data_IF_043775664807
#
_entry.id   IF_043775664807
#
_cell.length_a   1.000
_cell.length_b   1.000
_cell.length_c   1.000
_cell.angle_alpha   90.00
_cell.angle_beta   90.00
_cell.angle_gamma   90.00
#
_symmetry.space_group_name_H-M   'P 1'
#
loop_
_entity.id
_entity.type
_entity.pdbx_description
1 polymer ?
#
# COMPACT_ATOMS: atom_id res chain seq x y z
N UNK A 1 5.46 -16.20 -38.03
CA UNK A 1 4.50 -15.83 -38.27
C UNK A 1 3.83 -14.55 -38.46
N UNK A 2 4.45 -13.56 -37.35
CA UNK A 2 3.48 -11.95 -37.45
C UNK A 2 4.92 -11.53 -38.81
N UNK A 3 5.95 -11.82 -38.97
CA UNK A 3 6.77 -11.27 -40.11
C UNK A 3 6.12 -11.79 -41.25
N UNK A 4 5.09 -12.49 -41.10
CA UNK A 4 4.58 -13.75 -42.49
C UNK A 4 3.16 -12.58 -42.71
N UNK A 5 2.88 -11.47 -41.97
CA UNK A 5 1.98 -11.08 -42.42
C UNK A 5 0.70 -11.41 -41.06
N UNK A 6 0.99 -12.95 -40.74
CA UNK A 6 0.03 -13.00 -39.83
C UNK A 6 -1.09 -12.86 -38.56
N UNK A 7 -1.80 -12.75 -38.21
CA UNK A 7 -2.73 -12.40 -37.11
C UNK A 7 -2.71 -13.05 -35.91
N UNK A 8 -1.88 -12.74 -34.50
CA UNK A 8 -2.18 -13.71 -33.53
C UNK A 8 -2.89 -12.82 -32.67
N UNK A 9 -2.96 -13.51 -31.83
CA UNK A 9 -4.25 -13.35 -30.64
C UNK A 9 -3.37 -13.42 -29.19
N UNK A 10 -3.14 -12.82 -28.23
CA UNK A 10 -2.49 -13.02 -27.00
C UNK A 10 -3.68 -13.48 -25.58
N UNK A 11 -4.31 -14.07 -25.46
CA UNK A 11 -4.70 -14.11 -23.97
C UNK A 11 -4.12 -15.11 -22.70
N UNK A 12 -5.26 -14.44 -22.01
CA UNK A 12 -5.19 -14.88 -20.52
C UNK A 12 -6.04 -15.52 -19.65
N UNK A 13 -5.67 -16.69 -19.24
CA UNK A 13 -7.02 -17.25 -17.90
C UNK A 13 -7.84 -16.59 -17.75
N UNK A 14 -7.39 -15.07 -17.37
CA UNK A 14 -8.58 -14.47 -16.43
C UNK A 14 -7.82 -12.61 -16.53
N UNK A 15 -8.62 -11.90 -16.83
CA UNK A 15 -8.38 -10.05 -16.90
C UNK A 15 -7.26 -10.03 -18.26
N UNK A 16 -6.44 -8.75 -17.95
CA UNK A 16 -6.06 -8.40 -18.85
C UNK A 16 -4.23 -9.01 -18.61
N UNK A 17 -4.26 -9.33 -20.48
CA UNK A 17 -3.06 -9.87 -20.70
C UNK A 17 -1.91 -9.36 -20.40
N UNK A 18 -0.31 -9.73 -20.06
CA UNK A 18 0.44 -9.02 -19.40
C UNK A 18 0.80 -8.25 -18.26
N UNK A 19 0.49 -7.83 -17.58
CA UNK A 19 -0.14 -7.38 -16.50
C UNK A 19 -0.53 -8.36 -15.26
N UNK A 20 0.89 -8.78 -14.69
CA UNK A 20 1.18 -9.93 -14.14
C UNK A 20 1.06 -10.98 -14.26
N UNK A 21 0.80 -11.23 -15.65
CA UNK A 21 1.05 -12.51 -16.49
C UNK A 21 1.80 -12.53 -17.50
N UNK A 22 2.06 -13.78 -18.44
CA UNK A 22 2.73 -13.65 -19.32
C UNK A 22 2.68 -12.62 -20.68
N UNK A 23 3.70 -12.15 -21.69
CA UNK A 23 3.17 -11.74 -22.55
C UNK A 23 4.36 -10.10 -23.27
N UNK A 24 4.83 -9.60 -22.09
CA UNK A 24 5.51 -8.52 -21.92
C UNK A 24 6.75 -8.21 -22.93
N UNK A 25 7.16 -9.70 -23.00
CA UNK A 25 8.30 -9.88 -24.17
C UNK A 25 8.34 -9.81 -25.58
N UNK A 26 7.02 -10.50 -25.89
CA UNK A 26 6.59 -10.48 -26.91
C UNK A 26 5.94 -9.32 -27.29
N UNK A 27 5.11 -8.53 -26.29
CA UNK A 27 4.69 -7.00 -26.65
C UNK A 27 6.05 -6.12 -27.38
N UNK A 28 6.94 -6.06 -26.58
CA UNK A 28 8.05 -5.63 -26.48
C UNK A 28 8.61 -5.82 -27.85
N UNK A 29 9.07 -6.77 -28.55
CA UNK A 29 9.61 -7.31 -29.58
C UNK A 29 8.42 -6.92 -30.26
N UNK A 30 7.42 -7.45 -30.51
CA UNK A 30 6.25 -6.53 -31.62
C UNK A 30 6.32 -5.16 -31.89
N UNK A 31 6.67 -3.77 -30.52
CA UNK A 31 7.09 -2.78 -30.61
C UNK A 31 8.76 -2.32 -31.15
N UNK A 32 9.67 -3.07 -31.27
CA UNK A 32 10.82 -2.88 -31.58
C UNK A 32 11.03 -3.15 -33.28
N UNK A 33 10.15 -4.15 -33.71
CA UNK A 33 9.81 -4.61 -35.24
C UNK A 33 8.72 -3.71 -35.82
N UNK A 34 8.47 -2.64 -35.11
CA UNK A 34 7.27 -2.05 -35.68
C UNK A 34 5.85 -2.70 -36.39
N UNK A 35 6.08 -4.19 -35.21
CA UNK A 35 4.40 -4.62 -35.49
C UNK A 35 3.56 -3.92 -35.12
N UNK A 36 2.38 -3.54 -35.34
CA UNK A 36 1.47 -3.35 -34.66
C UNK A 36 0.83 -3.62 -33.78
N UNK A 37 0.63 -3.89 -32.65
CA UNK A 37 -0.04 -4.23 -31.42
C UNK A 37 -1.56 -4.11 -31.41
N UNK A 38 -2.79 -4.05 -31.21
CA UNK A 38 -4.06 -3.58 -30.70
C UNK A 38 -4.36 -4.13 -29.15
N UNK A 39 -4.75 -3.43 -28.68
CA UNK A 39 -5.29 -3.83 -26.82
C UNK A 39 -6.88 -3.76 -27.19
N UNK A 40 -7.45 -5.01 -26.99
CA UNK A 40 -8.90 -5.23 -26.31
C UNK A 40 -9.10 -4.91 -25.09
N UNK A 41 -9.96 -3.66 -25.22
CA UNK A 41 -10.21 -3.85 -23.47
C UNK A 41 -11.11 -4.65 -23.03
N UNK A 42 -10.89 -4.77 -22.04
CA UNK A 42 -11.84 -5.56 -21.03
C UNK A 42 -11.93 -5.68 -19.70
N UNK A 43 -12.17 -6.70 -18.94
CA UNK A 43 -12.13 -6.72 -17.47
C UNK A 43 -10.79 -6.89 -16.66
N UNK A 44 -10.57 -6.35 -16.05
CA UNK A 44 -9.29 -6.13 -15.14
C UNK A 44 -9.64 -5.91 -13.88
N UNK A 45 -9.58 -6.63 -12.37
CA UNK A 45 -9.65 -6.94 -11.74
C UNK A 45 -9.46 -5.70 -10.42
N UNK A 46 -8.00 -4.95 -10.89
CA UNK A 46 -7.23 -3.41 -10.57
C UNK A 46 -8.05 -2.54 -10.95
N UNK A 47 -9.17 -2.62 -11.67
CA UNK A 47 -9.66 -1.30 -11.93
C UNK A 47 -11.20 -1.65 -10.95
N UNK A 48 -11.61 -2.79 -11.44
CA UNK A 48 -13.28 -3.41 -10.73
C UNK A 48 -12.98 -3.44 -9.16
N UNK A 49 -12.10 -3.67 -8.74
CA UNK A 49 -11.73 -3.34 -7.11
C UNK A 49 -11.41 -1.92 -6.76
N UNK A 50 -11.03 -0.92 -7.44
CA UNK A 50 -10.50 0.30 -7.26
C UNK A 50 -12.20 1.20 -7.86
N UNK A 51 -12.77 0.61 -8.38
CA UNK A 51 -14.40 1.54 -8.88
C UNK A 51 -15.08 0.84 -7.72
N UNK A 52 -14.65 0.30 -6.76
CA UNK A 52 -15.76 -0.30 -6.01
C UNK A 52 -15.29 -0.30 -4.20
N UNK A 53 -13.83 0.31 -4.46
CA UNK A 53 -13.53 0.84 -2.86
C UNK A 53 -13.79 2.01 -1.90
N UNK A 54 -14.29 2.88 -2.85
CA UNK A 54 -14.16 4.19 -2.66
C UNK A 54 -13.37 4.81 -1.63
N UNK A 55 -12.16 4.48 -2.37
CA UNK A 55 -10.87 5.09 -2.45
C UNK A 55 -10.49 6.18 -3.72
N UNK A 56 -9.94 7.34 -3.25
CA UNK A 56 -9.49 8.00 -4.53
C UNK A 56 -8.89 7.38 -5.78
N UNK A 57 -9.37 8.00 -7.03
CA UNK A 57 -8.90 7.31 -7.97
C UNK A 57 -7.29 7.72 -8.23
N UNK A 58 -6.48 7.78 -7.85
CA UNK A 58 -5.16 7.76 -7.89
C UNK A 58 -4.56 6.94 -7.17
N UNK A 59 -4.23 6.02 -7.72
CA UNK A 59 -3.38 4.58 -7.10
C UNK A 59 -2.05 4.07 -7.57
N UNK A 60 -1.69 3.70 -7.14
CA UNK A 60 -0.41 2.67 -7.48
C UNK A 60 -1.00 1.18 -7.60
N UNK A 61 -0.92 0.49 -8.49
CA UNK A 61 -0.57 -1.12 -8.73
C UNK A 61 0.80 -1.09 -8.67
N UNK A 62 0.90 -2.63 -7.82
CA UNK A 62 2.24 -3.01 -7.31
C UNK A 62 2.26 -4.73 -8.13
N UNK A 63 0.84 -4.88 -7.91
CA UNK A 63 1.01 -6.63 -8.01
C UNK A 63 1.48 -7.33 -7.12
N UNK A 64 2.46 -8.70 -7.46
CA UNK A 64 2.56 -9.43 -6.28
C UNK A 64 3.42 -8.62 -5.68
N UNK A 65 3.45 -8.65 -4.22
CA UNK A 65 4.21 -8.90 -3.07
C UNK A 65 5.47 -9.57 -3.14
N UNK A 66 6.64 -9.21 -2.89
CA UNK A 66 7.87 -10.26 -2.24
C UNK A 66 7.39 -11.20 -1.81
N UNK A 67 8.55 -12.61 -2.13
CA UNK A 67 7.85 -13.45 -0.70
C UNK A 67 8.77 -13.64 0.49
N UNK A 68 9.88 -13.20 0.33
CA UNK A 68 10.72 -13.49 1.43
C UNK A 68 10.77 -11.96 2.37
N UNK A 69 10.31 -12.25 3.56
CA UNK A 69 9.78 -11.17 4.76
C UNK A 69 11.01 -9.97 4.56
N UNK A 70 12.21 -10.18 4.62
CA UNK A 70 13.23 -9.11 4.47
C UNK A 70 13.09 -8.24 3.02
N UNK A 71 12.70 -9.01 2.24
CA UNK A 71 12.41 -7.97 0.97
C UNK A 71 10.63 -7.48 0.64
N UNK A 72 10.09 -7.92 1.46
CA UNK A 72 8.72 -7.50 1.39
C UNK A 72 8.76 -6.33 2.79
N UNK A 73 9.18 -6.33 3.78
CA UNK A 73 9.30 -5.36 4.65
C UNK A 73 10.06 -4.16 4.39
N UNK A 74 11.71 -3.88 3.46
CA UNK A 74 11.96 -3.26 2.51
C UNK A 74 11.00 -2.43 1.58
N UNK A 75 10.08 -3.27 0.68
CA UNK A 75 9.13 -2.61 0.06
C UNK A 75 7.77 -2.16 0.28
N UNK A 76 7.55 -2.69 1.90
CA UNK A 76 6.16 -1.93 2.58
C UNK A 76 7.06 -0.86 3.06
N UNK A 77 8.01 -0.97 3.49
CA UNK A 77 8.55 0.70 4.07
C UNK A 77 8.86 1.69 3.17
N UNK A 78 9.09 1.68 1.72
CA UNK A 78 8.75 2.19 1.07
C UNK A 78 7.60 2.80 0.42
N UNK A 79 6.16 1.54 0.22
CA UNK A 79 5.24 1.89 -0.45
C UNK A 79 4.17 2.75 0.84
N UNK A 80 4.59 2.17 2.09
CA UNK A 80 3.76 3.35 2.85
C UNK A 80 4.31 4.95 2.72
N UNK A 81 4.98 5.29 2.39
CA UNK A 81 5.31 6.68 2.07
C UNK A 81 4.64 7.49 1.19
N UNK A 82 3.92 7.04 0.07
CA UNK A 82 3.24 6.99 -0.94
C UNK A 82 1.59 7.41 -0.28
N UNK A 83 1.08 8.54 -0.59
CA UNK A 83 0.04 9.15 -0.54
C UNK A 83 -1.14 8.82 -1.30
N UNK A 84 -1.17 7.77 -2.44
CA UNK A 84 -1.76 6.98 -3.27
C UNK A 84 -2.70 5.86 -2.44
N UNK A 85 -3.59 5.31 -3.12
CA UNK A 85 -4.41 4.16 -3.06
C UNK A 85 -3.05 3.16 -3.31
N UNK A 86 -3.09 1.55 -2.85
CA UNK A 86 -2.14 1.13 -3.41
C UNK A 86 -2.92 -0.29 -3.60
N UNK A 87 -3.00 -0.94 -5.00
CA UNK A 87 -3.15 -2.28 -5.19
C UNK A 87 -2.04 -3.52 -5.43
N UNK A 88 -2.62 -4.52 -4.63
CA UNK A 88 -1.97 -5.55 -4.40
C UNK A 88 -2.66 -6.75 -5.06
N UNK A 89 -2.13 -7.68 -5.70
CA UNK A 89 -2.16 -9.15 -6.08
C UNK A 89 -1.83 -10.21 -4.76
N UNK A 90 -2.66 -10.86 -3.83
CA UNK A 90 -1.98 -11.24 -2.67
C UNK A 90 -2.45 -13.47 -2.97
N UNK A 91 -1.35 -13.66 -2.37
CA UNK A 91 -1.95 -15.16 -2.61
C UNK A 91 -2.56 -15.48 -1.69
N UNK A 92 -4.25 -15.76 -1.73
CA UNK A 92 -5.00 -16.17 -0.73
C UNK A 92 -4.62 -16.93 0.31
N UNK A 93 -4.04 -18.40 0.37
CA UNK A 93 -3.60 -18.88 1.19
C UNK A 93 -2.36 -17.81 2.81
N UNK A 94 -2.19 -16.85 1.75
CA UNK A 94 -1.19 -15.98 3.06
C UNK A 94 -1.74 -14.54 3.60
N UNK A 95 -2.61 -14.65 3.04
CA UNK A 95 -3.60 -13.49 3.67
C UNK A 95 -3.51 -12.56 4.66
N UNK A 96 -3.39 -13.36 5.83
CA UNK A 96 -3.19 -13.63 7.18
C UNK A 96 -1.65 -13.14 7.34
N UNK A 97 -0.52 -13.60 6.93
CA UNK A 97 0.70 -13.18 6.87
C UNK A 97 0.70 -11.61 6.70
N UNK A 98 0.02 -11.14 5.32
CA UNK A 98 0.23 -9.93 5.05
C UNK A 98 -0.37 -8.83 5.38
N UNK A 99 -1.67 -9.74 6.21
CA UNK A 99 -2.92 -8.49 7.20
C UNK A 99 -1.71 -8.29 8.00
N UNK A 100 -1.06 -9.08 8.79
CA UNK A 100 0.19 -8.69 9.78
C UNK A 100 1.04 -7.83 9.46
N UNK A 101 1.42 -7.56 8.48
CA UNK A 101 2.20 -6.44 7.77
C UNK A 101 1.66 -5.38 7.82
N UNK A 102 0.61 -5.73 7.28
CA UNK A 102 -0.29 -4.28 6.71
C UNK A 102 -0.79 -3.81 7.63
N UNK A 103 -0.79 -4.35 8.64
CA UNK A 103 -0.97 -3.20 10.13
C UNK A 103 -0.02 -3.22 10.77
N UNK A 104 1.29 -3.51 10.44
CA UNK A 104 2.80 -2.23 10.69
C UNK A 104 2.96 -1.30 9.57
N UNK A 105 3.03 -1.60 8.44
CA UNK A 105 2.99 -0.87 7.35
C UNK A 105 1.88 0.63 7.31
N UNK A 106 0.84 -0.03 7.02
CA UNK A 106 -0.22 0.94 6.69
C UNK A 106 -1.45 1.39 8.04
N UNK A 107 -1.22 1.31 9.08
CA UNK A 107 -1.66 1.55 9.97
C UNK A 107 -2.75 3.08 10.35
N UNK A 108 -3.99 3.33 10.15
CA UNK A 108 -4.66 4.29 9.63
C UNK A 108 -5.51 4.55 8.39
N UNK A 109 -4.61 3.86 7.59
CA UNK A 109 -5.24 3.47 6.39
C UNK A 109 -6.80 2.73 6.62
N UNK A 110 -7.80 2.57 5.17
CA UNK A 110 -8.50 1.80 4.70
C UNK A 110 -8.15 0.74 4.59
N UNK A 111 -8.92 -0.93 4.07
CA UNK A 111 -8.56 -1.89 3.04
C UNK A 111 -10.25 -2.24 2.24
N UNK A 112 -9.71 -2.76 1.19
CA UNK A 112 -10.36 -3.28 0.45
C UNK A 112 -9.82 -4.91 0.08
N UNK A 113 -10.18 -6.03 0.65
CA UNK A 113 -10.07 -7.24 -0.11
C UNK A 113 -11.00 -7.62 -0.54
N UNK A 114 -10.68 -7.59 -2.17
CA UNK A 114 -11.86 -8.15 -3.71
C UNK A 114 -11.56 -9.54 -3.32
N UNK A 115 -12.57 -10.56 -3.36
CA UNK A 115 -11.92 -12.49 -3.37
C UNK A 115 -12.68 -12.71 -4.20
N UNK A 116 -12.23 -13.71 -5.45
CA UNK A 116 -13.06 -14.34 -6.76
C UNK A 116 -13.84 -12.95 -7.33
N UNK A 117 -13.16 -12.15 -7.71
CA UNK A 117 -13.70 -11.25 -8.44
C UNK A 117 -14.31 -12.01 -9.57
N UNK A 118 -16.00 -11.99 -9.75
CA UNK A 118 -16.60 -12.12 -10.92
C UNK A 118 -16.98 -13.94 -11.22
N UNK A 119 -16.57 -14.36 -9.85
CA UNK A 119 -16.92 -16.15 -9.85
C UNK A 119 -17.43 -15.86 -8.46
N UNK A 120 -18.34 -17.90 -8.68
CA UNK A 120 -19.28 -18.07 -7.80
C UNK A 120 -19.03 -17.67 -6.19
N UNK A 121 -17.72 -17.47 -5.57
CA UNK A 121 -17.66 -17.28 -4.62
C UNK A 121 -17.17 -15.94 -4.31
N UNK A 122 -17.72 -14.74 -5.15
CA UNK A 122 -16.71 -13.61 -5.01
C UNK A 122 -17.24 -12.73 -3.58
N UNK A 123 -15.98 -12.50 -3.19
CA UNK A 123 -16.89 -11.18 -1.58
C UNK A 123 -15.76 -10.27 -1.46
N UNK A 124 -16.25 -9.40 -0.43
CA UNK A 124 -15.74 -8.35 -0.50
C UNK A 124 -15.76 -8.11 1.18
N UNK A 125 -14.46 -7.81 1.72
CA UNK A 125 -14.54 -7.25 3.04
C UNK A 125 -13.80 -6.13 3.14
N UNK A 126 -14.18 -4.77 3.52
CA UNK A 126 -13.54 -3.17 4.05
C UNK A 126 -13.79 -3.47 5.24
N UNK A 127 -12.70 -2.84 5.99
CA UNK A 127 -11.99 -2.21 7.28
C UNK A 127 -11.08 -1.69 7.21
N UNK A 128 -10.95 -0.67 8.54
CA UNK A 128 -9.77 -0.24 8.89
C UNK A 128 -8.47 -1.24 9.10
N UNK A 129 -7.24 -0.96 9.03
CA UNK A 129 -6.14 -1.83 8.26
C UNK A 129 -6.02 -2.25 10.05
N UNK A 130 -6.14 -1.44 11.07
CA UNK A 130 -5.70 -1.51 12.26
C UNK A 130 -7.26 -2.92 12.63
N UNK A 131 -8.02 -2.83 12.34
CA UNK A 131 -9.33 -3.27 12.97
C UNK A 131 -9.51 -5.01 12.04
N UNK A 132 -8.91 -4.65 10.87
CA UNK A 132 -9.26 -6.08 10.23
C UNK A 132 -8.91 -7.73 10.80
N UNK A 133 -9.68 -8.30 10.91
CA UNK A 133 -9.89 -9.41 11.47
C UNK A 133 -9.13 -10.95 10.64
N UNK A 134 -8.44 -11.60 11.46
CA UNK A 134 -7.54 -12.42 11.02
C UNK A 134 -8.31 -13.83 10.28
N UNK A 135 -8.51 -14.15 9.04
CA UNK A 135 -9.04 -14.95 9.03
C UNK A 135 -9.10 -16.37 9.40
N UNK A 136 -10.27 -16.80 9.77
CA UNK A 136 -9.86 -18.51 11.10
C UNK A 136 -9.55 -19.65 10.27
N UNK A 137 -10.32 -19.72 9.00
CA UNK A 137 -10.34 -21.04 7.60
C UNK A 137 -9.11 -20.12 6.91
N UNK A 138 -8.25 -21.30 6.29
CA UNK A 138 -7.66 -21.31 5.06
C UNK A 138 -8.54 -20.45 3.98
N UNK A 139 -8.07 -19.50 3.60
CA UNK A 139 -8.75 -18.92 2.23
C UNK A 139 -8.36 -19.37 1.24
N UNK A 140 -9.03 -19.51 -0.03
CA UNK A 140 -8.49 -20.11 -1.34
C UNK A 140 -8.82 -19.33 -2.06
N UNK A 141 -8.73 -19.25 -3.52
CA UNK A 141 -8.81 -18.28 -4.70
C UNK A 141 -8.25 -17.21 -4.43
N UNK A 142 -8.34 -15.60 -5.30
CA UNK A 142 -7.68 -14.67 -5.99
C UNK A 142 -8.16 -13.23 -5.08
N UNK A 143 -7.26 -12.97 -4.50
CA UNK A 143 -7.34 -11.47 -4.02
C UNK A 143 -6.87 -10.62 -4.41
N UNK A 144 -7.27 -9.90 -5.03
CA UNK A 144 -7.31 -8.31 -5.18
C UNK A 144 -7.26 -7.24 -3.38
N UNK A 145 -6.65 -6.68 -3.26
CA UNK A 145 -6.02 -5.96 -1.97
C UNK A 145 -5.91 -4.64 -2.48
N UNK A 146 -6.71 -3.37 -2.18
CA UNK A 146 -6.83 -2.09 -2.42
C UNK A 146 -6.74 -1.54 -0.62
N UNK A 147 -5.30 -1.08 -0.44
CA UNK A 147 -4.91 -0.19 0.50
C UNK A 147 -5.36 1.48 0.34
N UNK A 148 -5.99 2.05 1.22
CA UNK A 148 -6.32 3.57 1.27
C UNK A 148 -5.39 4.59 0.54
N UNK A 149 -5.59 5.72 -0.21
CA UNK A 149 -5.02 6.73 0.46
C UNK A 149 -4.23 7.37 1.65
N UNK A 150 -2.83 7.53 2.34
CA UNK A 150 -2.50 7.86 3.30
C UNK A 150 -3.23 9.40 3.65
N UNK A 151 -4.18 9.15 4.63
CA UNK A 151 -5.19 10.27 5.38
C UNK A 151 -4.12 11.80 5.30
N UNK A 152 -4.10 12.54 5.24
CA UNK A 152 -3.33 14.05 5.19
C UNK A 152 -3.19 14.19 6.85
N UNK A 153 -3.93 13.31 7.59
CA UNK A 153 -4.27 14.31 8.51
C UNK A 153 -3.45 12.86 9.52
N UNK A 154 -2.78 12.08 8.99
CA UNK A 154 -2.28 11.14 9.56
C UNK A 154 -0.84 11.23 8.91
N UNK A 155 -0.12 12.52 8.93
CA UNK A 155 1.75 11.92 9.00
C UNK A 155 2.10 11.00 9.70
N UNK A 156 2.54 9.58 9.57
CA UNK A 156 3.59 8.85 9.94
C UNK A 156 4.55 9.80 10.88
N UNK A 157 3.40 9.76 12.52
CA UNK A 157 4.10 10.15 13.84
C UNK A 157 5.05 8.93 14.17
N UNK A 158 6.08 9.38 13.80
CA UNK A 158 7.31 8.18 14.20
C UNK A 158 7.68 8.98 15.41
N UNK A 159 7.15 8.47 16.47
CA UNK A 159 7.27 9.29 17.84
C UNK A 159 8.89 9.12 18.08
N UNK A 160 9.32 7.93 17.57
CA UNK A 160 11.28 7.84 18.21
C UNK A 160 12.08 9.00 17.50
N UNK A 161 11.64 8.99 16.73
CA UNK A 161 11.75 10.34 15.52
C UNK A 161 11.76 11.80 16.33
N UNK A 162 10.78 12.10 16.52
CA UNK A 162 9.94 12.92 17.49
C UNK A 162 10.34 13.42 18.70
N UNK A 163 10.48 12.23 19.96
CA UNK A 163 11.69 12.06 20.86
C UNK A 163 12.70 12.28 21.01
N UNK A 164 13.83 11.74 19.60
CA UNK A 164 15.20 11.80 19.80
C UNK A 164 15.03 13.15 19.34
N UNK A 165 14.65 14.22 18.62
CA UNK A 165 14.82 15.89 17.87
C UNK A 165 14.44 16.62 19.07
N UNK A 166 12.92 16.99 20.07
CA UNK A 166 12.33 17.19 21.13
C UNK A 166 13.97 17.02 22.14
N UNK A 167 14.36 15.68 22.68
CA UNK A 167 15.72 15.61 23.35
C UNK A 167 16.25 16.90 22.96
N UNK A 168 17.25 16.57 22.04
CA UNK A 168 18.22 17.53 21.32
C UNK A 168 17.69 19.21 21.39
N UNK A 169 16.56 19.22 21.23
CA UNK A 169 16.27 20.93 21.19
C UNK A 169 15.96 21.49 22.68
N UNK A 170 15.31 20.47 23.52
CA UNK A 170 14.81 20.70 24.84
C UNK A 170 15.91 21.10 25.73
N UNK A 171 17.69 21.12 25.09
CA UNK A 171 18.79 21.16 25.85
C UNK A 171 19.30 22.86 25.81
N UNK A 172 18.38 23.52 24.09
CA UNK A 172 18.59 24.86 24.24
C UNK A 172 18.05 25.91 23.76
N UNK A 173 16.43 25.45 24.21
CA UNK A 173 15.31 26.05 23.75
C UNK A 173 13.92 25.63 24.63
N UNK A 174 13.37 26.40 24.90
CA UNK A 174 12.32 26.73 26.14
C UNK A 174 11.37 25.66 25.68
N UNK A 175 10.45 24.85 26.45
CA UNK A 175 9.42 24.19 25.72
C UNK A 175 8.49 24.56 24.68
N UNK A 176 7.84 25.73 24.96
CA UNK A 176 7.21 26.23 23.81
C UNK A 176 7.74 26.66 22.88
N UNK A 177 8.94 26.62 22.71
CA UNK A 177 9.73 27.22 21.38
C UNK A 177 10.33 25.55 20.74
N UNK A 178 9.94 24.40 21.38
CA UNK A 178 10.44 23.45 20.71
C UNK A 178 9.36 22.67 19.99
N UNK A 179 8.22 23.30 20.71
CA UNK A 179 7.18 22.61 20.43
C UNK A 179 6.49 23.49 19.35
N UNK A 180 6.69 24.66 18.90
CA UNK A 180 6.66 25.47 17.73
C UNK A 180 7.85 24.77 16.69
N UNK A 181 8.47 24.54 17.05
CA UNK A 181 9.75 24.80 15.97
C UNK A 181 9.39 23.13 15.52
N UNK A 182 8.91 21.93 16.24
CA UNK A 182 8.76 20.40 15.85
C UNK A 182 7.27 20.66 15.17
N UNK A 183 6.37 21.59 15.78
CA UNK A 183 5.05 21.82 14.71
C UNK A 183 4.92 21.97 13.23
N UNK A 184 6.20 23.27 13.00
CA UNK A 184 6.28 23.97 11.68
C UNK A 184 7.27 22.28 10.70
N UNK A 185 8.39 21.88 11.43
CA UNK A 185 9.22 20.91 10.39
C UNK A 185 8.53 20.02 10.35
N UNK A 186 7.64 18.87 11.34
CA UNK A 186 7.25 17.76 11.21
C UNK A 186 5.71 18.15 10.97
N UNK A 187 4.57 19.59 11.14
CA UNK A 187 3.46 19.37 10.78
C UNK A 187 2.50 18.20 11.62
N UNK A 188 2.81 18.21 12.74
CA UNK A 188 1.66 17.06 13.66
C UNK A 188 1.21 17.94 14.65
N UNK A 189 0.36 17.23 15.24
CA UNK A 189 -0.69 18.25 15.67
C UNK A 189 0.33 19.12 17.72
N UNK A 190 -0.27 20.34 17.55
CA UNK A 190 0.91 20.56 19.09
C UNK A 190 0.70 20.14 20.25
N UNK A 191 -0.76 19.57 20.01
CA UNK A 191 -1.35 19.11 21.87
C UNK A 191 -0.15 17.67 21.97
N UNK A 192 0.06 16.94 20.86
CA UNK A 192 0.35 15.67 21.06
C UNK A 192 2.66 15.70 21.66
N UNK A 193 2.94 17.32 20.47
CA UNK A 193 4.04 17.08 20.93
C UNK A 193 4.20 17.95 22.01
N UNK A 194 3.29 18.52 22.47
CA UNK A 194 3.52 19.30 23.75
C UNK A 194 3.74 18.25 25.06
N UNK A 195 2.80 16.78 24.53
CA UNK A 195 2.86 15.88 25.72
C UNK A 195 4.25 15.17 25.74
N UNK A 196 4.51 14.85 24.54
CA UNK A 196 5.95 14.32 24.33
C UNK A 196 6.97 15.51 24.97
N UNK A 197 7.06 16.06 24.86
CA UNK A 197 8.46 17.36 25.74
C UNK A 197 8.37 17.35 27.20
N UNK A 198 6.29 16.83 27.73
CA UNK A 198 6.45 17.61 28.90
C UNK A 198 6.95 15.65 29.62
N UNK A 199 6.57 14.66 28.86
CA UNK A 199 7.40 13.25 29.23
C UNK A 199 9.05 13.05 29.35
N UNK A 200 9.47 14.00 28.48
CA UNK A 200 10.44 13.68 28.51
C UNK A 200 11.31 14.94 29.67
N UNK A 201 10.68 15.89 29.61
CA UNK A 201 11.34 17.12 31.72
C UNK A 201 10.80 16.05 32.50
N UNK A 202 9.71 15.25 32.44
CA UNK A 202 9.71 14.77 33.75
C UNK A 202 10.22 13.67 33.98
N UNK A 203 10.49 12.80 33.30
CA UNK A 203 11.70 11.62 33.73
C UNK A 203 13.23 11.96 33.35
N UNK A 204 13.58 13.41 33.12
CA UNK A 204 14.99 13.98 33.46
C UNK A 204 15.00 14.92 35.09
N UNK A 205 13.76 15.00 35.40
CA UNK A 205 13.68 15.51 36.91
C UNK A 205 13.98 14.11 37.67
N UNK A 206 13.15 12.50 37.29
CA UNK A 206 13.40 11.82 38.05
C UNK A 206 14.81 11.09 38.15
N UNK A 207 15.60 11.53 37.40
CA UNK A 207 16.63 10.61 37.05
C UNK A 207 17.95 11.95 37.74
#
# INVERSE_FOLDING_TARGET
YLNEGKILSLISDAGTPSLSDPGRILIQECIEKNIKVVPIPGVSSITASMSISGFKDQFLFYGFLPKTEKELEKILLSLCQFSFSQVFFIPAIKINFYLKKFKKFFSGRKLLIAKELTKLHESFYREDVDKINMFKTSVKGELTVVISEKNIKDKFFDEEKIIKKAKLYLKKYSLKDVVELLFESEKINKKKIYQICLNIKSNEKNS
#
